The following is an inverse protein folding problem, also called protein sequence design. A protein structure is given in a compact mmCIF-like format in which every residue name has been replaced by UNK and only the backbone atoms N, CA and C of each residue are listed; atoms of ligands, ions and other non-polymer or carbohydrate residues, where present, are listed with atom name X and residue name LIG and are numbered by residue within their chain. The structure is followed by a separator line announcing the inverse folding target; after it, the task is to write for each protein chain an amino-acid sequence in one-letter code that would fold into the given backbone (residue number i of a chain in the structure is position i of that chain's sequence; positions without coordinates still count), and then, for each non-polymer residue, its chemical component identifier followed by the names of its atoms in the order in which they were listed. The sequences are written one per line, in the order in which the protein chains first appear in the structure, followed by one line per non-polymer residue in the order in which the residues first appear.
data_IF_165303649580
#
_entry.id   IF_165303649580
#
_cell.length_a   1.000
_cell.length_b   1.000
_cell.length_c   1.000
_cell.angle_alpha   90.00
_cell.angle_beta   90.00
_cell.angle_gamma   90.00
#
_symmetry.space_group_name_H-M   'P 1'
#
loop_
_entity.id
_entity.type
_entity.pdbx_description
1 polymer ?
#
# COMPACT_ATOMS: atom_id res chain seq x y z
N UNK A 1 25.59 1.19 0.35
CA UNK A 1 24.12 2.15 0.63
C UNK A 1 23.60 1.48 1.30
N UNK A 2 22.87 2.34 2.50
CA UNK A 2 22.19 1.64 3.83
C UNK A 2 21.39 0.96 3.08
N UNK A 3 20.39 -0.21 3.61
CA UNK A 3 18.90 -0.82 2.84
C UNK A 3 18.16 0.57 3.23
N UNK A 4 17.89 1.42 3.83
CA UNK A 4 16.42 1.89 3.80
C UNK A 4 16.68 3.06 2.34
N UNK A 5 18.17 3.80 2.29
CA UNK A 5 18.18 4.56 1.26
C UNK A 5 17.91 3.31 -0.45
N UNK A 6 18.88 2.21 -0.59
CA UNK A 6 18.41 1.56 -1.37
C UNK A 6 16.43 1.51 -1.30
N UNK A 7 16.21 0.59 -0.53
CA UNK A 7 14.56 0.75 -0.35
C UNK A 7 13.69 2.15 -0.96
N UNK A 8 14.02 3.19 -0.36
CA UNK A 8 13.38 4.95 -0.58
C UNK A 8 14.08 5.05 -2.73
N UNK A 9 15.05 4.91 -2.75
CA UNK A 9 15.64 4.76 -4.70
C UNK A 9 14.55 3.52 -5.49
N UNK A 10 14.47 2.40 -4.88
CA UNK A 10 13.40 1.60 -5.47
C UNK A 10 11.66 1.92 -5.34
N UNK A 11 11.33 3.19 -4.83
CA UNK A 11 10.16 3.35 -4.73
C UNK A 11 10.23 4.56 -5.73
N UNK A 12 10.94 5.40 -5.23
CA UNK A 12 10.36 6.67 -6.01
C UNK A 12 10.98 6.17 -7.41
N UNK A 13 11.77 5.54 -8.23
CA UNK A 13 11.74 4.74 -9.20
C UNK A 13 10.21 4.31 -10.00
N UNK A 14 10.03 3.61 -8.99
CA UNK A 14 8.23 2.99 -8.66
C UNK A 14 7.22 4.17 -9.29
N UNK A 15 7.15 4.81 -8.41
CA UNK A 15 6.32 5.83 -8.17
C UNK A 15 6.54 6.45 -9.84
N UNK A 16 7.55 6.67 -10.58
CA UNK A 16 7.85 7.31 -11.44
C UNK A 16 7.85 6.33 -12.50
N UNK A 17 7.75 5.13 -12.67
CA UNK A 17 7.65 4.30 -13.86
C UNK A 17 6.08 4.29 -13.44
N UNK A 18 5.08 3.91 -12.64
CA UNK A 18 3.79 3.53 -12.60
C UNK A 18 3.00 4.92 -13.21
N UNK A 19 3.56 6.02 -12.47
CA UNK A 19 2.52 7.41 -13.49
C UNK A 19 2.94 7.56 -14.83
N UNK A 20 4.22 6.31 -15.03
CA UNK A 20 4.57 6.84 -16.34
C UNK A 20 3.34 5.85 -17.35
N UNK A 21 3.34 4.64 -16.86
CA UNK A 21 2.92 3.44 -17.34
C UNK A 21 1.44 3.84 -17.15
N UNK A 22 0.98 4.02 -15.85
CA UNK A 22 -0.13 3.79 -16.11
C UNK A 22 -1.45 5.45 -15.52
N UNK A 23 -0.07 6.35 -15.90
CA UNK A 23 -0.90 8.14 -16.17
C UNK A 23 -1.18 8.35 -14.44
N UNK A 24 -0.95 7.63 -13.29
CA UNK A 24 -1.21 7.89 -12.33
C UNK A 24 -0.35 7.14 -11.50
N UNK A 25 0.10 7.09 -10.08
CA UNK A 25 1.52 6.61 -9.52
C UNK A 25 0.91 5.86 -8.56
N UNK A 26 -0.28 4.81 -8.87
CA UNK A 26 -0.68 3.80 -7.78
C UNK A 26 0.31 2.82 -7.59
N UNK A 27 0.73 2.66 -5.95
CA UNK A 27 1.80 1.95 -6.20
C UNK A 27 1.27 0.45 -4.85
N UNK A 28 -0.12 0.13 -5.24
CA UNK A 28 -0.47 -1.00 -4.52
C UNK A 28 -1.38 -1.94 -5.44
N UNK A 29 -1.31 -3.20 -5.80
CA UNK A 29 -2.26 -4.17 -6.75
C UNK A 29 -2.98 -3.95 -6.51
N UNK A 30 -4.18 -4.39 -7.78
CA UNK A 30 -5.43 -4.07 -7.97
C UNK A 30 -6.25 -5.26 -8.10
N UNK A 31 -7.83 -5.09 -8.07
CA UNK A 31 -8.47 -6.02 -7.72
C UNK A 31 -9.24 -6.55 -9.44
N UNK A 32 -8.66 -7.47 -9.79
CA UNK A 32 -9.24 -7.77 -10.90
C UNK A 32 -10.41 -8.97 -11.04
N UNK A 33 -10.98 -8.73 -11.49
CA UNK A 33 -12.27 -9.61 -11.49
C UNK A 33 -12.08 -10.91 -12.82
N UNK A 34 -12.99 -12.22 -13.36
CA UNK A 34 -12.58 -12.72 -13.83
C UNK A 34 -13.01 -12.35 -15.47
N UNK A 35 -13.59 -11.47 -15.53
CA UNK A 35 -14.49 -10.52 -16.91
C UNK A 35 -13.45 -9.24 -17.03
N UNK A 36 -11.94 -9.08 -16.55
CA UNK A 36 -11.76 -7.57 -16.58
C UNK A 36 -10.43 -8.20 -17.88
N UNK A 37 -10.55 -8.09 -18.83
CA UNK A 37 -9.55 -8.60 -19.58
C UNK A 37 -9.45 -7.18 -20.31
N UNK A 38 -9.88 -5.67 -20.31
CA UNK A 38 -9.76 -4.60 -21.08
C UNK A 38 -9.52 -3.55 -19.66
N UNK A 39 -9.90 -3.49 -18.36
CA UNK A 39 -9.98 -2.82 -17.50
C UNK A 39 -8.72 -1.98 -17.26
N UNK A 40 -8.71 -0.94 -16.70
CA UNK A 40 -7.67 -0.13 -16.65
C UNK A 40 -6.77 -0.66 -15.06
N UNK A 41 -5.72 -0.44 -14.88
CA UNK A 41 -5.37 -0.94 -13.55
C UNK A 41 -5.47 -0.43 -12.85
N UNK A 42 -5.36 1.50 -12.81
CA UNK A 42 -5.97 2.55 -11.65
C UNK A 42 -7.30 1.70 -11.45
N UNK A 43 -8.26 1.73 -12.34
CA UNK A 43 -9.72 1.09 -12.13
C UNK A 43 -10.00 0.21 -11.03
N UNK A 44 -9.14 -0.73 -11.63
CA UNK A 44 -9.19 -1.85 -10.76
C UNK A 44 -8.44 -1.69 -9.12
N UNK A 45 -7.25 -1.11 -9.05
CA UNK A 45 -6.91 -0.38 -7.80
C UNK A 45 -7.74 0.38 -7.62
N UNK A 46 -8.59 1.37 -7.80
CA UNK A 46 -9.43 1.95 -7.33
C UNK A 46 -10.24 1.44 -6.24
N UNK A 47 -10.73 -0.32 -7.35
CA UNK A 47 -12.02 -0.84 -7.14
C UNK A 47 -11.76 -1.77 -5.52
N UNK A 48 -10.50 -1.91 -5.39
CA UNK A 48 -10.04 -2.58 -4.23
C UNK A 48 -10.04 -1.17 -3.04
N UNK A 49 -9.64 -0.45 -3.31
CA UNK A 49 -10.02 0.97 -2.15
C UNK A 49 -11.10 1.42 -2.01
N UNK A 50 -11.90 1.13 -2.70
CA UNK A 50 -13.31 1.49 -2.38
C UNK A 50 -14.03 -0.25 -1.33
N UNK A 51 -13.64 -1.17 -1.72
CA UNK A 51 -14.17 -2.34 -0.87
C UNK A 51 -13.52 -2.22 0.56
N UNK A 52 -12.23 -1.69 0.53
CA UNK A 52 -11.95 -1.48 1.48
C UNK A 52 -12.38 -0.20 2.99
N UNK A 53 -12.92 0.77 2.14
CA UNK A 53 -13.27 1.74 2.74
C UNK A 53 -14.79 1.52 2.91
N UNK A 54 -15.50 0.77 2.10
CA UNK A 54 -16.87 0.16 2.31
C UNK A 54 -16.59 -0.86 3.90
N UNK A 55 -15.80 -1.73 4.23
CA UNK A 55 -15.53 -2.81 5.28
C UNK A 55 -15.10 -1.87 6.32
N UNK A 56 -14.30 -0.71 6.58
CA UNK A 56 -14.13 0.17 7.37
C UNK A 56 -15.36 1.36 7.88
N UNK A 57 -16.48 0.87 7.29
CA UNK A 57 -17.91 1.87 6.94
C UNK A 57 -17.28 3.41 7.10
N UNK A 58 -16.28 3.89 6.41
CA UNK A 58 -16.21 5.05 6.15
C UNK A 58 -17.41 5.85 5.58
N UNK A 59 -17.33 6.78 6.12
CA UNK A 59 -18.30 8.47 5.71
C UNK A 59 -18.06 9.58 5.78
N UNK A 60 -18.29 10.35 5.54
CA UNK A 60 -18.22 12.10 5.72
C UNK A 60 -18.24 12.62 7.49
N UNK A 61 -18.41 11.70 8.23
CA UNK A 61 -17.92 11.78 9.39
C UNK A 61 -16.76 11.30 10.02
N UNK A 62 -16.02 10.50 9.19
CA UNK A 62 -15.36 9.49 9.62
C UNK A 62 -13.52 10.12 9.61
N UNK A 63 -13.10 9.96 10.44
CA UNK A 63 -11.28 10.35 10.61
C UNK A 63 -10.56 8.69 10.00
N UNK A 64 -9.55 8.79 8.94
CA UNK A 64 -8.85 7.69 8.54
C UNK A 64 -7.75 8.26 9.03
N UNK A 65 -6.78 7.38 9.52
CA UNK A 65 -5.10 7.42 9.55
C UNK A 65 -4.63 6.39 8.62
N UNK A 66 -4.04 6.66 7.58
CA UNK A 66 -2.96 5.54 6.92
C UNK A 66 -1.92 5.43 7.03
N UNK A 67 -1.28 4.27 7.47
CA UNK A 67 0.06 4.15 7.88
C UNK A 67 1.09 3.91 6.67
N UNK A 68 2.02 4.10 6.29
CA UNK A 68 2.84 3.48 5.45
C UNK A 68 2.31 4.34 3.68
N UNK A 69 1.15 5.67 4.36
CA UNK A 69 0.26 6.35 2.79
C UNK A 69 1.23 6.30 1.77
N UNK A 70 2.56 6.56 1.38
CA UNK A 70 3.65 6.79 0.28
C UNK A 70 2.86 8.41 -0.26
N UNK A 71 2.77 8.42 -1.56
CA UNK A 71 2.27 9.27 -2.00
C UNK A 71 0.46 9.69 -1.92
N UNK A 72 -0.04 9.28 -1.25
CA UNK A 72 -1.28 9.58 -0.53
C UNK A 72 -2.35 8.63 -1.81
N UNK A 73 -2.15 7.91 -2.85
CA UNK A 73 -3.17 7.67 -3.88
C UNK A 73 -4.42 7.08 -3.03
N UNK A 74 -4.46 6.13 -2.03
CA UNK A 74 -5.66 5.18 -1.70
C UNK A 74 -6.25 6.50 -0.51
N UNK A 75 -5.83 7.03 0.00
CA UNK A 75 -6.10 7.60 1.50
C UNK A 75 -7.03 9.08 0.57
N UNK A 76 -6.67 9.72 -0.82
CA UNK A 76 -7.49 10.86 -1.66
C UNK A 76 -8.36 10.40 -1.74
N UNK A 77 -8.06 9.05 -2.58
CA UNK A 77 -9.16 8.20 -3.31
C UNK A 77 -10.28 8.32 -2.10
N UNK A 78 -10.23 7.57 -1.37
CA UNK A 78 -11.07 7.26 -0.02
C UNK A 78 -11.93 8.76 0.37
N UNK A 79 -11.18 9.85 0.67
CA UNK A 79 -11.80 10.95 1.03
C UNK A 79 -12.29 11.77 -0.12
N UNK A 80 -12.00 11.37 -1.20
CA UNK A 80 -13.11 11.62 -2.36
C UNK A 80 -14.24 10.88 -2.67
N UNK A 81 -14.29 9.71 -2.53
CA UNK A 81 -15.37 8.52 -2.49
C UNK A 81 -16.16 8.17 -1.41
N UNK A 82 -15.92 8.84 -0.41
CA UNK A 82 -16.07 8.54 1.10
C UNK A 82 -17.51 10.19 1.86
N UNK A 83 -16.24 11.13 1.20
CA UNK A 83 -16.20 12.28 2.08
C UNK A 83 -15.56 12.17 3.45
N UNK A 84 -14.79 10.97 3.87
CA UNK A 84 -14.28 11.30 4.97
C UNK A 84 -13.11 12.69 5.32
N UNK A 85 -12.48 12.44 6.17
CA UNK A 85 -11.15 12.83 6.51
C UNK A 85 -9.87 12.16 6.98
N UNK A 86 -8.86 12.44 5.74
CA UNK A 86 -7.45 10.94 6.34
C UNK A 86 -6.18 12.29 6.83
N UNK A 87 -5.69 11.72 7.13
CA UNK A 87 -4.02 11.63 7.64
C UNK A 87 -3.14 10.57 7.05
N UNK A 88 -2.56 11.15 6.21
CA UNK A 88 -1.73 9.61 5.71
C UNK A 88 -0.03 10.15 5.92
N UNK A 89 0.43 9.08 6.62
CA UNK A 89 2.05 8.91 7.33
C UNK A 89 2.63 7.73 6.60
N UNK A 90 4.13 8.51 6.48
CA UNK A 90 4.92 7.99 5.72
C UNK A 90 6.35 8.41 6.25
N UNK A 91 7.59 7.69 6.39
CA UNK A 91 9.07 7.66 6.76
C UNK A 91 9.56 8.90 5.73
N UNK A 92 9.08 8.57 4.51
CA UNK A 92 9.87 9.15 3.39
C UNK A 92 9.14 10.52 2.66
N UNK A 93 10.14 11.39 3.54
CA UNK A 93 9.93 13.27 3.33
C UNK A 93 8.75 13.11 1.78
N UNK A 94 10.20 12.89 0.87
CA UNK A 94 9.56 12.87 -0.82
C UNK A 94 8.31 12.76 -0.82
N UNK A 95 8.16 11.47 -0.91
CA UNK A 95 6.56 11.42 -1.00
C UNK A 95 5.38 12.03 -0.34
N UNK A 96 5.93 12.02 0.90
CA UNK A 96 4.41 12.81 1.93
C UNK A 96 4.87 14.64 1.36
N UNK A 97 5.39 15.13 0.50
CA UNK A 97 5.65 16.14 -0.16
C UNK A 97 4.41 16.14 -1.04
N UNK A 98 5.22 15.36 -2.27
CA UNK A 98 4.05 14.57 -3.69
C UNK A 98 2.78 14.30 -3.31
N UNK A 99 2.43 13.74 -1.88
CA UNK A 99 0.97 13.71 -1.51
C UNK A 99 0.17 14.49 -1.32
N UNK A 100 0.67 15.73 -0.36
CA UNK A 100 0.26 16.76 -0.05
C UNK A 100 0.05 17.77 -0.87
N UNK A 101 1.19 17.84 -2.60
CA UNK A 101 0.91 18.05 -3.92
C UNK A 101 -0.47 17.42 -4.62
N UNK A 102 -0.47 16.39 -4.88
CA UNK A 102 -1.80 15.90 -5.17
C UNK A 102 -3.06 16.39 -4.62
N UNK A 103 -3.09 15.84 -2.84
CA UNK A 103 -4.46 16.69 -2.41
C UNK A 103 -4.17 18.59 -2.72
N UNK A 104 -3.82 19.42 -2.86
CA UNK A 104 -3.70 20.10 -3.17
C UNK A 104 -4.34 20.35 -4.59
N UNK A 105 -3.42 19.96 -5.83
CA UNK A 105 -4.56 19.82 -6.63
C UNK A 105 -5.73 19.20 -6.89
N UNK A 106 -5.63 18.22 -6.20
CA UNK A 106 -7.67 17.56 -6.36
C UNK A 106 -8.49 18.41 -5.53
N UNK A 107 -7.92 20.08 -4.39
CA UNK A 107 -8.73 21.18 -4.16
C UNK A 107 -9.18 20.00 -2.56
N UNK A 108 -8.26 19.19 -1.79
CA UNK A 108 -8.86 18.22 -1.23
C UNK A 108 -8.11 18.31 0.41
N UNK A 109 -7.13 19.29 0.26
CA UNK A 109 -6.49 19.45 0.87
C UNK A 109 -6.62 20.16 2.66
N UNK A 110 -7.59 20.22 2.17
CA UNK A 110 -8.34 20.79 3.70
C UNK A 110 -9.43 19.40 4.67
N UNK A 111 -8.71 18.26 3.41
CA UNK A 111 -9.64 16.86 4.19
C UNK A 111 -8.59 16.18 4.23
N UNK A 112 -7.28 15.81 3.37
CA UNK A 112 -6.34 15.09 3.03
C UNK A 112 -4.68 15.73 3.45
N UNK A 113 -4.39 15.32 4.34
CA UNK A 113 -3.42 15.92 4.68
C UNK A 113 -2.24 14.66 5.25
N UNK A 114 -1.09 15.04 4.62
CA UNK A 114 0.31 14.17 4.82
C UNK A 114 1.22 14.54 5.91
N UNK A 115 1.30 13.64 6.45
CA UNK A 115 2.99 14.09 7.34
C UNK A 115 4.08 12.68 7.63
N UNK A 116 5.38 13.96 7.70
CA UNK A 116 6.34 12.39 7.84
C UNK A 116 6.60 12.41 9.50
N UNK A 117 6.49 11.01 9.06
CA UNK A 117 6.27 10.24 10.69
C UNK A 117 7.15 8.71 10.91
N UNK A 118 7.59 8.35 11.84
CA UNK A 118 7.38 6.76 12.14
C UNK A 118 6.41 6.25 12.44
N UNK A 119 6.13 5.50 12.42
CA UNK A 119 4.88 4.83 12.96
C UNK A 119 5.06 4.01 14.20
N UNK A 120 6.79 3.57 14.31
CA UNK A 120 7.03 3.16 15.94
C UNK A 120 7.05 4.17 16.87
N UNK A 121 7.10 5.45 16.87
CA UNK A 121 7.42 6.59 17.38
C UNK A 121 6.47 8.10 17.41
N UNK A 122 6.38 8.33 15.90
CA UNK A 122 4.97 9.19 15.70
C UNK A 122 4.01 9.56 16.96
N UNK A 123 4.08 10.26 17.28
CA UNK A 123 2.86 10.79 18.70
C UNK A 123 1.42 11.29 17.76
N UNK A 124 0.51 10.76 17.71
CA UNK A 124 -0.71 11.38 17.60
C UNK A 124 -1.77 11.40 18.63
N UNK A 125 -3.29 12.33 18.39
CA UNK A 125 -4.28 12.38 19.35
C UNK A 125 -4.17 11.32 19.40
N UNK A 126 -4.37 10.52 21.22
CA UNK A 126 -5.27 9.14 21.39
C UNK A 126 -6.68 9.70 21.07
N UNK A 127 -7.32 8.12 20.34
CA UNK A 127 -8.90 8.65 20.54
C UNK A 127 -9.69 9.35 19.34
N UNK A 128 -8.47 9.57 18.06
CA UNK A 128 -8.61 10.90 17.45
C UNK A 128 -9.07 9.95 15.68
N UNK A 129 -9.05 8.80 14.90
CA UNK A 129 -9.38 7.67 14.11
C UNK A 129 -10.48 7.29 14.54
N UNK A 130 -11.74 7.23 13.32
CA UNK A 130 -12.64 6.49 13.45
C UNK A 130 -11.93 4.86 12.55
N UNK A 131 -11.03 5.13 11.75
CA UNK A 131 -10.51 4.08 11.03
C UNK A 131 -9.01 4.13 10.71
N UNK A 132 -7.91 3.13 11.34
CA UNK A 132 -6.72 2.84 10.25
C UNK A 132 -6.50 1.84 9.48
N UNK A 133 -6.01 2.00 8.02
CA UNK A 133 -5.30 1.23 6.77
C UNK A 133 -3.79 1.58 7.17
N UNK A 134 -3.98 0.10 6.68
CA UNK A 134 -2.47 -0.36 5.94
C UNK A 134 -3.13 -0.94 4.92
N UNK A 135 -2.23 -0.32 3.72
CA UNK A 135 -2.53 -1.20 2.23
C UNK A 135 -1.09 -1.48 1.92
N UNK A 136 -0.68 -2.36 1.50
CA UNK A 136 0.50 -3.21 1.03
C UNK A 136 1.69 -2.25 2.00
N UNK A 137 1.74 -1.79 2.85
CA UNK A 137 2.97 -0.82 3.64
C UNK A 137 3.45 -1.80 4.79
N UNK A 138 2.98 -2.58 5.68
CA UNK A 138 3.00 -3.35 6.87
C UNK A 138 4.15 -4.64 6.34
N UNK A 139 4.07 -4.95 5.76
CA UNK A 139 5.17 -6.03 5.33
C UNK A 139 6.50 -5.55 5.37
N UNK A 140 6.69 -4.12 5.56
CA UNK A 140 7.52 -3.74 5.11
C UNK A 140 8.49 -2.95 6.66
N UNK A 141 7.75 -3.18 7.41
CA UNK A 141 7.77 -2.76 8.55
C UNK A 141 8.27 -4.06 10.08
N UNK A 142 9.41 -3.92 10.35
CA UNK A 142 9.63 -5.17 11.43
C UNK A 142 8.68 -5.15 12.76
N UNK A 143 8.63 -4.03 12.96
CA UNK A 143 7.72 -3.48 14.50
C UNK A 143 6.47 -3.87 14.52
N UNK A 144 5.87 -4.45 13.99
CA UNK A 144 4.42 -4.72 13.68
C UNK A 144 3.72 -4.76 15.25
N UNK A 145 4.27 -5.36 16.28
CA UNK A 145 3.60 -5.47 17.35
C UNK A 145 3.25 -3.57 18.02
N UNK A 146 4.67 -3.32 17.76
CA UNK A 146 4.37 -1.83 18.30
C UNK A 146 3.22 -0.54 17.60
N UNK A 147 3.00 -0.89 16.21
CA UNK A 147 2.67 0.14 15.33
C UNK A 147 1.20 -0.59 15.43
N UNK A 148 1.00 -1.93 15.71
CA UNK A 148 -0.79 -2.35 15.71
C UNK A 148 -1.29 -1.53 17.27
N UNK A 149 -0.33 -1.76 18.49
CA UNK A 149 -0.90 -1.29 19.33
C UNK A 149 -0.86 0.38 19.10
N UNK A 150 0.01 0.93 19.02
CA UNK A 150 0.11 2.53 18.49
C UNK A 150 -1.31 2.58 18.02
N UNK A 151 -1.55 1.88 16.92
CA UNK A 151 -2.92 1.89 16.24
C UNK A 151 -3.83 1.89 16.73
N UNK A 152 -3.95 0.92 17.25
CA UNK A 152 -5.21 0.51 19.21
C UNK A 152 -5.38 2.17 19.38
N UNK A 153 -4.08 2.50 20.29
CA UNK A 153 -4.54 4.15 20.82
C UNK A 153 -4.91 4.87 20.34
N UNK A 154 -4.79 5.19 18.51
CA UNK A 154 -5.23 6.19 18.00
C UNK A 154 -6.57 6.20 17.61
N UNK A 155 -6.92 5.02 17.52
CA UNK A 155 -8.94 4.77 17.33
C UNK A 155 -9.36 5.35 18.67
N UNK A 156 -10.72 6.04 18.03
CA UNK A 156 -12.12 6.50 18.93
C UNK A 156 -12.37 4.35 19.51
N UNK A 157 -12.81 4.70 20.73
CA UNK A 157 -13.73 3.67 20.59
C UNK A 157 -14.55 2.50 19.70
N UNK A 158 -14.72 1.53 19.45
CA UNK A 158 -15.48 0.73 18.19
C UNK A 158 -14.93 1.19 16.62
N UNK A 159 -13.62 2.05 17.03
CA UNK A 159 -12.57 2.63 15.58
C UNK A 159 -12.47 0.94 14.91
N UNK A 160 -12.35 1.05 13.56
CA UNK A 160 -11.57 0.13 12.43
C UNK A 160 -10.26 0.02 12.25
N UNK A 161 -9.58 -1.40 12.19
CA UNK A 161 -8.43 -1.29 11.28
C UNK A 161 -8.36 -2.05 10.14
N UNK A 162 -7.97 -1.85 9.05
CA UNK A 162 -7.71 -2.77 8.13
C UNK A 162 -6.22 -2.53 7.62
N UNK A 163 -6.05 -4.56 7.50
CA UNK A 163 -4.47 -4.65 7.25
C UNK A 163 -4.84 -5.27 5.71
N UNK A 164 -4.54 -4.41 4.36
CA UNK A 164 -4.57 -5.25 3.06
C UNK A 164 -3.04 -5.67 3.15
N UNK A 165 -2.52 -6.76 2.82
CA UNK A 165 -1.39 -7.18 2.55
C UNK A 165 -0.77 -8.33 1.98
N UNK A 166 0.32 -9.04 1.82
CA UNK A 166 0.87 -9.96 1.54
C UNK A 166 1.41 -10.85 2.67
N UNK A 167 0.79 -11.89 2.93
CA UNK A 167 1.39 -13.22 3.91
C UNK A 167 2.20 -14.52 3.45
N UNK A 168 2.63 -14.76 4.84
CA UNK A 168 3.19 -15.88 3.89
C UNK A 168 2.19 -17.16 3.93
N UNK A 169 2.35 -18.23 3.08
CA UNK A 169 1.29 -19.39 3.51
C UNK A 169 1.66 -20.16 4.32
N UNK A 170 2.79 -20.27 5.10
CA UNK A 170 3.73 -20.60 6.12
C UNK A 170 4.83 -20.47 6.58
N UNK A 171 5.34 -21.03 7.62
CA UNK A 171 6.80 -19.68 8.66
C UNK A 171 7.88 -20.30 7.14
N UNK A 172 8.07 -21.08 6.46
CA UNK A 172 9.10 -21.69 5.81
C UNK A 172 9.16 -21.13 4.76
N UNK A 173 8.16 -20.67 3.96
CA UNK A 173 7.51 -19.91 2.92
C UNK A 173 8.49 -18.53 2.88
N UNK A 174 9.30 -18.32 1.55
CA UNK A 174 9.96 -17.12 1.46
C UNK A 174 11.47 -17.39 2.01
N UNK A 175 11.73 -18.49 1.53
CA UNK A 175 13.45 -19.19 1.66
C UNK A 175 14.29 -17.93 1.81
N UNK A 176 15.94 -18.28 1.64
CA UNK A 176 16.59 -17.63 1.96
C UNK A 176 17.02 -16.61 0.79
N UNK A 177 17.09 -17.83 -0.31
CA UNK A 177 16.86 -17.33 -2.06
C UNK A 177 15.97 -16.48 -2.64
N UNK A 178 15.04 -16.44 -2.14
CA UNK A 178 14.09 -15.46 -2.21
C UNK A 178 14.22 -14.36 -1.73
N UNK A 179 14.28 -13.84 -0.29
CA UNK A 179 14.98 -12.94 0.51
C UNK A 179 16.19 -12.11 -0.09
N UNK A 180 17.15 -13.46 -0.59
CA UNK A 180 18.59 -12.33 -1.26
C UNK A 180 18.11 -11.59 -2.74
N UNK A 181 17.34 -12.14 -3.52
CA UNK A 181 16.32 -11.53 -4.92
C UNK A 181 15.81 -10.70 -4.50
N UNK A 182 14.64 -10.24 -3.00
CA UNK A 182 14.02 -9.33 -3.04
C UNK A 182 14.89 -8.01 -2.17
N UNK A 183 16.29 -8.59 -1.67
CA UNK A 183 17.17 -7.42 -0.72
C UNK A 183 17.94 -6.92 -2.27
N UNK A 184 17.96 -7.87 -3.00
CA UNK A 184 19.06 -7.44 -4.49
C UNK A 184 18.27 -6.24 -4.89
N UNK A 185 16.95 -6.20 -5.53
CA UNK A 185 16.38 -5.24 -5.85
C UNK A 185 15.85 -4.07 -5.39
N UNK A 186 16.37 -4.20 -3.99
CA UNK A 186 16.47 -2.91 -2.85
C UNK A 186 15.15 -3.03 -1.75
N UNK A 187 14.66 -4.40 -2.12
CA UNK A 187 13.05 -4.17 -1.30
C UNK A 187 13.68 -4.85 -0.17
N UNK A 188 13.28 -4.66 1.40
CA UNK A 188 12.93 -5.02 2.47
C UNK A 188 11.93 -5.23 3.42
N UNK A 189 11.41 -6.62 3.52
CA UNK A 189 10.02 -7.32 3.65
C UNK A 189 10.53 -8.21 5.19
N UNK A 190 9.41 -7.82 5.48
CA UNK A 190 9.27 -8.65 7.41
C UNK A 190 7.61 -9.52 6.94
N UNK A 191 7.44 -10.25 6.06
CA UNK A 191 6.01 -10.84 6.03
C UNK A 191 5.87 -11.51 6.85
N UNK A 192 4.62 -11.80 8.09
CA UNK A 192 4.08 -12.84 8.67
C UNK A 192 3.09 -13.68 8.00
N UNK A 193 3.03 -15.04 8.56
CA UNK A 193 2.02 -15.60 8.29
C UNK A 193 0.80 -15.40 8.63
N UNK A 194 -0.42 -15.42 7.84
CA UNK A 194 -1.34 -15.39 8.60
C UNK A 194 -1.92 -15.34 10.19
N UNK A 195 -1.35 -16.64 10.69
CA UNK A 195 -1.92 -16.78 11.74
C UNK A 195 -1.16 -15.97 12.90
N UNK A 196 0.46 -15.98 12.66
CA UNK A 196 1.06 -14.41 13.16
C UNK A 196 0.45 -13.14 13.22
N UNK A 197 0.37 -12.63 12.38
CA UNK A 197 -0.77 -11.87 12.08
C UNK A 197 -2.16 -11.48 12.59
N UNK A 198 -2.93 -12.74 13.05
CA UNK A 198 -4.29 -12.58 13.69
C UNK A 198 -3.61 -12.81 15.06
N UNK A 199 -2.71 -13.18 15.76
CA UNK A 199 -2.37 -13.37 16.84
C UNK A 199 -1.80 -11.74 17.71
N UNK A 200 -0.84 -11.30 16.61
CA UNK A 200 0.16 -10.07 16.84
C UNK A 200 -1.62 -9.00 16.87
N UNK A 201 -2.34 -9.10 16.09
CA UNK A 201 -3.53 -7.84 15.90
C UNK A 201 -4.54 -7.89 17.53
N UNK A 202 -5.01 -9.27 17.85
CA UNK A 202 -5.51 -10.01 19.09
C UNK A 202 -4.72 -9.63 20.50
N UNK A 203 -3.21 -9.59 20.37
CA UNK A 203 -2.14 -8.96 21.24
C UNK A 203 -2.33 -7.62 21.09
N UNK A 204 -2.31 -6.71 20.55
CA UNK A 204 -2.80 -5.32 20.36
C UNK A 204 -4.04 -5.07 20.62
N UNK A 205 -4.85 -5.58 21.29
CA UNK A 205 -6.31 -5.88 21.91
C UNK A 205 -7.40 -5.68 20.73
N UNK A 206 -6.86 -6.10 19.49
CA UNK A 206 -8.46 -6.02 18.42
C UNK A 206 -8.96 -7.16 18.98
N UNK A 207 -10.57 -6.89 17.80
CA UNK A 207 -10.92 -8.47 17.73
C UNK A 207 -11.19 -8.40 15.93
N UNK A 208 -10.74 -10.07 15.47
CA UNK A 208 -10.60 -9.88 14.13
C UNK A 208 -11.78 -10.70 14.13
N UNK A 209 -12.80 -9.34 12.80
CA UNK A 209 -14.05 -9.36 12.59
C UNK A 209 -13.92 -10.07 11.39
N UNK A 210 -13.01 -10.03 10.20
CA UNK A 210 -13.06 -10.66 9.40
C UNK A 210 -11.54 -10.77 8.02
N UNK A 211 -11.31 -11.92 7.89
CA UNK A 211 -10.17 -12.23 7.13
C UNK A 211 -10.61 -12.78 5.56
N UNK A 212 -10.00 -12.24 4.84
CA UNK A 212 -9.99 -12.57 3.59
C UNK A 212 -9.30 -13.46 2.72
N UNK A 213 -8.72 -14.18 1.95
CA UNK A 213 -7.78 -14.49 0.98
C UNK A 213 -8.38 -13.97 -0.53
N UNK A 214 -7.52 -12.94 -1.01
CA UNK A 214 -7.78 -12.55 -2.20
C UNK A 214 -6.55 -12.86 -3.29
N UNK A 215 -6.03 -14.02 -2.98
CA UNK A 215 -4.92 -14.27 -3.70
C UNK A 215 -5.60 -14.69 -5.52
N UNK A 216 -6.50 -15.05 -5.46
CA UNK A 216 -7.37 -15.39 -6.76
C UNK A 216 -7.36 -14.24 -7.78
N UNK A 217 -7.85 -12.87 -6.91
CA UNK A 217 -7.61 -11.94 -7.66
C UNK A 217 -6.80 -11.42 -7.64
N UNK A 218 -5.98 -11.30 -6.81
CA UNK A 218 -4.57 -10.26 -6.83
C UNK A 218 -3.34 -10.84 -7.90
N UNK A 219 -3.45 -12.54 -7.95
CA UNK A 219 -2.84 -12.78 -9.26
C UNK A 219 -2.64 -12.28 -10.24
N UNK A 220 -4.03 -11.83 -10.58
CA UNK A 220 -3.87 -10.77 -12.06
C UNK A 220 -3.20 -9.24 -12.09
N UNK A 221 -2.49 -8.68 -11.05
CA UNK A 221 -2.40 -7.71 -10.80
C UNK A 221 -1.21 -7.39 -11.51
N UNK A 222 -0.25 -8.20 -11.49
CA UNK A 222 1.45 -8.30 -12.00
C UNK A 222 1.23 -8.97 -13.61
N UNK A 223 0.25 -9.50 -13.90
CA UNK A 223 0.30 -9.79 -15.12
C UNK A 223 -0.27 -8.61 -16.20
N UNK A 224 -1.27 -8.03 -15.58
CA UNK A 224 -2.00 -6.68 -15.89
C UNK A 224 -0.92 -5.65 -16.15
N UNK A 225 0.03 -5.31 -15.02
CA UNK A 225 0.82 -4.20 -14.96
C UNK A 225 1.78 -4.51 -15.86
N UNK A 226 2.56 -5.61 -16.37
CA UNK A 226 3.08 -6.26 -17.58
C UNK A 226 2.40 -6.14 -18.66
N UNK A 227 1.10 -6.19 -18.94
CA UNK A 227 0.95 -5.90 -20.63
C UNK A 227 0.57 -4.21 -20.91
N UNK A 228 0.20 -3.31 -19.33
CA UNK A 228 0.18 -2.25 -19.08
C UNK A 228 1.67 -1.43 -19.89
N UNK A 229 2.31 -1.53 -18.80
CA UNK A 229 4.20 -1.51 -19.43
C UNK A 229 5.33 -1.92 -20.59
N UNK A 230 4.27 -2.95 -21.55
CA UNK A 230 4.59 -3.44 -22.64
C UNK A 230 4.18 -2.25 -23.49
N UNK A 231 2.73 -1.93 -23.47
CA UNK A 231 2.04 -1.14 -24.54
C UNK A 231 3.00 0.35 -24.14
N UNK A 232 3.59 0.89 -23.35
CA UNK A 232 4.16 2.11 -22.90
C UNK A 232 5.75 1.76 -23.08
N UNK A 233 6.16 0.51 -23.68
CA UNK A 233 7.53 0.43 -23.95
C UNK A 233 8.62 1.61 -24.26
N UNK A 234 8.18 2.40 -25.21
CA UNK A 234 8.93 3.59 -26.11
C UNK A 234 8.71 4.31 -25.36
N UNK A 235 7.70 4.87 -24.29
CA UNK A 235 7.53 5.82 -23.34
C UNK A 235 8.49 5.51 -22.28
N UNK A 236 8.76 4.91 -22.03
CA UNK A 236 9.23 3.87 -20.62
C UNK A 236 11.31 3.99 -20.93
N UNK A 237 11.60 3.76 -22.24
CA UNK A 237 12.75 3.50 -22.87
C UNK A 237 13.24 4.75 -22.94
N UNK A 238 12.03 5.66 -23.41
CA UNK A 238 12.31 6.99 -23.39
C UNK A 238 12.73 7.77 -22.41
N UNK A 239 12.04 7.97 -21.04
CA UNK A 239 12.20 8.70 -19.92
C UNK A 239 13.22 7.78 -18.79
N UNK A 240 13.17 6.54 -19.26
CA UNK A 240 14.78 5.61 -18.14
C UNK A 240 15.82 5.15 -19.30
N UNK A 241 15.56 4.99 -19.82
CA UNK A 241 16.92 4.54 -21.30
C UNK A 241 16.51 3.19 -21.42
N UNK A 242 16.86 2.65 -22.48
CA UNK A 242 16.50 1.44 -23.16
C UNK A 242 17.40 0.10 -22.40
N UNK A 243 16.56 -0.48 -22.20
CA UNK A 243 16.05 -1.75 -21.03
C UNK A 243 16.13 -1.45 -19.48
N UNK A 244 15.50 -0.57 -18.69
CA UNK A 244 15.50 0.00 -17.48
C UNK A 244 14.27 -0.07 -17.09
N UNK A 245 13.39 -1.13 -17.80
CA UNK A 245 12.18 -1.55 -16.89
C UNK A 245 12.34 -2.49 -15.75
N UNK A 246 12.05 -2.34 -14.73
CA UNK A 246 12.12 -3.32 -13.64
C UNK A 246 11.35 -4.57 -13.55
N UNK A 247 10.44 -4.27 -14.55
CA UNK A 247 9.25 -4.93 -14.75
C UNK A 247 9.84 -6.40 -15.13
N UNK A 248 10.05 -7.80 -15.11
CA UNK A 248 10.10 -8.69 -15.48
C UNK A 248 9.68 -9.38 -16.87
N UNK A 249 10.53 -8.99 -17.69
CA UNK A 249 10.75 -9.65 -19.31
C UNK A 249 10.21 -10.68 -19.85
N UNK A 250 9.94 -11.60 -19.06
CA UNK A 250 9.03 -13.20 -18.73
C UNK A 250 7.97 -13.01 -17.53
N UNK A 251 7.20 -14.21 -17.91
CA UNK A 251 5.82 -13.93 -17.08
C UNK A 251 7.04 -14.83 -15.85
N UNK A 252 6.17 -13.86 -15.28
CA UNK A 252 6.61 -14.60 -13.63
C UNK A 252 6.02 -16.14 -13.27
N UNK A 253 7.05 -17.03 -12.52
CA UNK A 253 6.80 -18.28 -12.60
C UNK A 253 5.49 -17.92 -11.55
N UNK A 254 4.46 -18.30 -11.25
CA UNK A 254 3.54 -18.29 -10.56
C UNK A 254 3.93 -19.30 -9.30
N UNK A 255 5.16 -18.36 -8.25
CA UNK A 255 5.45 -18.86 -7.06
C UNK A 255 5.33 -17.73 -6.20
N UNK A 256 4.25 -17.08 -5.92
CA UNK A 256 3.62 -16.71 -4.48
C UNK A 256 3.32 -17.31 -4.01
#
# INVERSE_FOLDING_TARGET
MQPEEQNTQFYDFTVDLFATVLGEPVLHGALFRSRDEDVHYVEAANRLTAGIGESLGLGPSSTLLEVGCGAGQPSLFLVKAFGCTATGVDLVEGRIHMANEFSAEAGLDDRARYVVGDATTMELEESSFDAVLFLESMLNMPEKDTILRRSHRYLRPGGRIMVSDYVKLTPESCGEEWRREVEAIGLSVHMATLDEMADLVTAAGFTLERCDDMTAQYQWSNPAMLKWAQRCSDTIDAKFGAGCSPLPTSRPRNTW
#
